data_IF_052712481605
#
_entry.id   IF_052712481605
#
_cell.length_a   1.000
_cell.length_b   1.000
_cell.length_c   1.000
_cell.angle_alpha   90.00
_cell.angle_beta   90.00
_cell.angle_gamma   90.00
#
_symmetry.space_group_name_H-M   'P 1'
#
loop_
_entity.id
_entity.type
_entity.pdbx_description
1 polymer ?
#
# COMPACT_ATOMS: atom_id res chain seq x y z
N UNK A 1 7.49 19.57 43.42
CA UNK A 1 8.17 19.11 42.28
C UNK A 1 7.17 18.77 41.10
N UNK A 2 7.37 19.73 39.90
CA UNK A 2 6.98 19.73 39.43
C UNK A 2 7.36 18.48 37.70
N UNK A 3 6.40 17.70 37.33
CA UNK A 3 6.59 16.99 36.15
C UNK A 3 6.41 17.62 34.96
N UNK A 4 6.62 18.21 34.29
CA UNK A 4 6.43 18.34 32.87
C UNK A 4 6.19 16.92 31.48
N UNK A 5 5.25 16.84 31.63
CA UNK A 5 4.75 15.68 30.47
C UNK A 5 5.38 16.77 28.96
N UNK A 6 6.34 16.33 28.62
CA UNK A 6 6.35 16.66 27.17
C UNK A 6 5.36 16.29 26.11
N UNK A 7 4.39 16.71 25.99
CA UNK A 7 3.06 15.96 24.86
C UNK A 7 4.30 16.11 23.58
N UNK A 8 5.21 15.11 23.34
CA UNK A 8 5.54 15.16 21.49
C UNK A 8 4.08 15.11 20.76
N UNK A 9 4.24 16.34 20.29
CA UNK A 9 3.49 16.00 18.76
C UNK A 9 4.14 15.54 17.70
N UNK A 10 3.38 14.45 17.47
CA UNK A 10 3.73 13.65 16.43
C UNK A 10 3.63 14.80 15.14
N UNK A 11 4.43 15.17 14.53
CA UNK A 11 3.98 16.06 13.15
C UNK A 11 3.80 14.76 12.38
N UNK A 12 2.93 14.72 12.34
CA UNK A 12 1.48 14.36 10.74
C UNK A 12 1.90 14.86 9.92
N UNK A 13 2.76 15.28 9.02
CA UNK A 13 3.04 15.74 7.87
C UNK A 13 2.31 14.76 6.66
N UNK A 14 0.89 15.26 6.75
CA UNK A 14 0.31 15.30 5.51
C UNK A 14 0.94 14.42 4.44
N UNK A 15 1.08 13.36 4.15
CA UNK A 15 1.13 12.93 3.03
C UNK A 15 0.55 13.53 1.99
N UNK A 16 1.29 14.07 0.76
CA UNK A 16 0.92 14.91 -0.43
C UNK A 16 -0.13 14.34 -1.23
N UNK A 17 -0.90 13.46 -0.88
CA UNK A 17 -1.46 12.00 -1.55
C UNK A 17 -0.80 11.04 -2.35
N UNK A 18 0.62 10.82 -2.01
CA UNK A 18 1.33 10.15 -2.60
C UNK A 18 2.04 9.30 -1.59
N UNK A 19 2.39 8.00 -1.90
CA UNK A 19 3.26 6.79 -1.75
C UNK A 19 5.12 7.47 -1.78
N UNK A 20 5.42 8.38 -1.15
CA UNK A 20 6.95 8.59 -1.34
C UNK A 20 7.78 7.40 -0.97
N UNK A 21 8.74 6.45 -1.76
CA UNK A 21 9.43 5.50 -1.09
C UNK A 21 10.67 6.58 -0.63
N UNK A 22 11.22 7.57 -0.62
CA UNK A 22 12.20 8.54 0.07
C UNK A 22 12.18 9.39 0.99
N UNK A 23 10.73 8.94 1.88
CA UNK A 23 10.57 9.87 2.68
C UNK A 23 10.63 8.90 3.84
N UNK A 24 11.83 8.56 4.83
CA UNK A 24 12.12 7.86 6.18
C UNK A 24 11.14 7.94 6.88
N UNK A 25 9.91 9.02 6.84
CA UNK A 25 9.16 8.65 8.28
C UNK A 25 8.26 8.24 7.64
N UNK A 26 7.44 8.12 6.41
CA UNK A 26 6.88 7.94 6.10
C UNK A 26 6.87 6.34 5.86
N UNK A 27 7.93 5.62 5.00
CA UNK A 27 8.68 4.08 5.23
C UNK A 27 8.45 3.64 6.63
N UNK A 28 9.07 4.47 7.51
CA UNK A 28 9.31 3.88 9.06
C UNK A 28 7.39 3.63 9.59
N UNK A 29 6.66 4.49 9.40
CA UNK A 29 5.27 4.31 9.39
C UNK A 29 4.48 3.37 8.86
N UNK A 30 4.97 3.57 7.51
CA UNK A 30 4.11 2.07 6.88
C UNK A 30 4.83 0.78 6.76
N UNK A 31 5.70 0.61 7.59
CA UNK A 31 6.32 -0.57 7.53
C UNK A 31 5.60 -1.26 9.45
N UNK A 32 5.23 -0.10 9.77
CA UNK A 32 4.71 -0.91 11.22
C UNK A 32 3.01 -1.03 10.57
N UNK A 33 2.70 -0.43 9.43
CA UNK A 33 0.96 -0.65 9.06
C UNK A 33 1.03 -2.07 7.99
N UNK A 34 2.23 -2.00 7.91
CA UNK A 34 2.03 -3.10 6.16
C UNK A 34 2.23 -4.61 7.47
N UNK A 35 3.19 -4.22 8.86
CA UNK A 35 3.52 -5.17 9.14
C UNK A 35 2.19 -5.90 10.45
N UNK A 36 1.82 -4.54 10.48
CA UNK A 36 0.15 -5.36 11.39
C UNK A 36 -1.07 -5.48 10.54
N UNK A 37 -1.18 -5.06 9.87
CA UNK A 37 -2.63 -5.20 8.79
C UNK A 37 -2.29 -6.19 7.25
N UNK A 38 -1.01 -6.25 7.05
CA UNK A 38 -0.96 -6.44 5.61
C UNK A 38 -0.12 -7.90 5.72
N UNK A 39 0.84 -8.09 6.41
CA UNK A 39 1.84 -9.09 6.34
C UNK A 39 1.52 -10.73 6.56
N UNK A 40 0.14 -10.58 7.49
CA UNK A 40 -0.68 -11.62 7.24
C UNK A 40 -0.91 -12.64 5.88
N UNK A 41 -0.97 -11.61 5.28
CA UNK A 41 -1.40 -12.30 3.84
C UNK A 41 -0.50 -12.53 2.73
N UNK A 42 0.29 -10.93 2.68
CA UNK A 42 0.93 -10.85 1.91
C UNK A 42 2.35 -10.76 2.44
N UNK A 43 2.65 -11.74 3.43
CA UNK A 43 4.13 -11.98 3.96
C UNK A 43 5.21 -10.79 4.11
N UNK A 44 5.99 -11.14 5.14
CA UNK A 44 6.67 -10.24 6.11
C UNK A 44 7.72 -9.80 5.04
N UNK A 45 7.84 -9.96 4.17
CA UNK A 45 8.90 -9.70 3.21
C UNK A 45 8.38 -9.60 1.70
N UNK A 46 6.93 -9.36 1.46
CA UNK A 46 6.10 -8.94 0.56
C UNK A 46 5.68 -10.30 -0.74
N UNK A 47 6.46 -11.40 -0.15
CA UNK A 47 6.66 -12.73 -0.98
C UNK A 47 5.35 -13.13 -1.34
N UNK A 48 4.11 -12.95 -0.79
CA UNK A 48 2.61 -12.91 -0.82
C UNK A 48 2.48 -14.88 -0.75
N UNK A 49 1.51 -15.28 -1.10
CA UNK A 49 0.94 -16.43 -0.78
C UNK A 49 1.41 -17.14 -2.28
N UNK A 50 1.64 -18.53 -2.00
CA UNK A 50 2.17 -19.32 -3.22
C UNK A 50 1.03 -19.53 -4.21
N UNK A 51 1.11 -19.79 -5.27
CA UNK A 51 0.15 -20.26 -6.59
C UNK A 51 -0.48 -18.44 -6.47
N UNK A 52 -0.31 -17.86 -6.47
CA UNK A 52 -1.13 -16.24 -5.99
C UNK A 52 -2.01 -16.32 -7.46
N UNK A 53 -1.47 -16.75 -8.57
CA UNK A 53 -1.91 -16.65 -10.00
C UNK A 53 -3.23 -17.44 -10.50
N UNK A 54 -3.48 -18.67 -9.56
CA UNK A 54 -4.18 -19.45 -9.78
C UNK A 54 -5.48 -19.40 -8.36
N UNK A 55 -6.41 -19.55 -9.11
CA UNK A 55 -7.75 -19.21 -8.67
C UNK A 55 -8.07 -20.50 -7.97
N UNK A 56 -8.08 -20.28 -6.44
CA UNK A 56 -8.50 -21.22 -5.37
C UNK A 56 -10.02 -22.03 -6.05
N UNK A 57 -10.32 -23.36 -5.07
CA UNK A 57 -11.78 -23.75 -5.72
C UNK A 57 -12.77 -22.80 -4.92
N UNK A 58 -12.75 -21.41 -4.43
CA UNK A 58 -13.74 -21.00 -4.26
C UNK A 58 -14.04 -19.89 -5.36
N UNK A 59 -12.76 -19.42 -6.39
CA UNK A 59 -12.60 -18.80 -7.06
C UNK A 59 -12.09 -17.64 -6.70
N UNK A 60 -11.20 -17.40 -5.34
CA UNK A 60 -10.56 -16.14 -5.17
C UNK A 60 -9.14 -16.42 -5.60
N UNK A 61 -8.30 -15.39 -5.74
CA UNK A 61 -6.88 -15.34 -5.88
C UNK A 61 -6.32 -15.63 -4.58
N UNK A 62 -5.39 -16.22 -4.10
CA UNK A 62 -4.62 -15.80 -3.31
C UNK A 62 -3.88 -14.39 -3.02
N UNK A 63 -2.94 -13.91 -1.97
CA UNK A 63 -2.61 -12.77 -1.94
C UNK A 63 -1.24 -12.49 -3.17
N UNK A 64 -1.32 -11.85 -3.35
CA UNK A 64 -0.15 -11.23 -4.60
C UNK A 64 1.46 -10.93 -3.95
N UNK A 65 2.39 -11.66 -4.02
CA UNK A 65 3.68 -10.62 -3.59
C UNK A 65 3.53 -9.04 -3.98
N UNK A 66 3.97 -8.21 -3.00
CA UNK A 66 4.19 -6.82 -3.28
C UNK A 66 5.86 -6.53 -3.71
N UNK A 67 6.61 -7.54 -3.51
CA UNK A 67 7.73 -7.20 -3.82
C UNK A 67 7.92 -7.37 -5.91
N UNK A 68 9.49 -6.83 -6.31
CA UNK A 68 9.15 -7.31 -7.63
C UNK A 68 8.91 -8.68 -8.52
N UNK A 69 8.67 -9.14 -8.52
CA UNK A 69 7.76 -10.42 -8.37
C UNK A 69 6.27 -10.36 -8.80
N UNK A 70 5.30 -9.87 -8.52
CA UNK A 70 4.24 -9.10 -8.13
C UNK A 70 3.95 -7.93 -9.43
N UNK A 71 2.93 -7.85 -9.36
CA UNK A 71 2.38 -6.66 -9.84
C UNK A 71 2.05 -5.46 -9.69
N UNK A 72 2.10 -5.30 -8.29
CA UNK A 72 2.03 -4.29 -7.53
C UNK A 72 2.13 -2.54 -8.40
N UNK A 73 3.20 -2.72 -8.56
CA UNK A 73 3.84 -1.48 -9.08
C UNK A 73 3.66 -1.51 -10.71
N UNK A 74 2.61 -1.79 -11.31
CA UNK A 74 1.80 -1.73 -12.46
C UNK A 74 0.87 -0.36 -12.27
N UNK A 75 0.32 0.10 -11.08
CA UNK A 75 -0.63 0.81 -10.86
C UNK A 75 -0.12 1.96 -10.11
N UNK A 76 -1.01 2.93 -10.28
CA UNK A 76 -0.36 4.67 -10.05
C UNK A 76 -1.00 4.16 -8.64
N UNK A 77 -0.57 5.24 -7.44
CA UNK A 77 -0.90 5.07 -5.85
C UNK A 77 -2.02 5.57 -6.18
N UNK A 78 -2.86 6.68 -6.55
CA UNK A 78 -4.47 6.49 -6.44
C UNK A 78 -5.17 5.54 -6.82
N UNK A 79 -4.70 4.71 -7.52
CA UNK A 79 -5.49 3.83 -7.68
C UNK A 79 -5.55 2.78 -6.65
N UNK A 80 -4.01 2.31 -6.39
CA UNK A 80 -3.88 1.20 -4.44
C UNK A 80 -4.33 1.70 -3.58
N UNK A 81 -4.22 3.24 -3.07
CA UNK A 81 -4.96 3.77 -2.33
C UNK A 81 -6.79 3.69 -2.08
N UNK A 82 -6.71 3.51 -3.60
CA UNK A 82 -8.60 3.17 -3.66
C UNK A 82 -8.61 1.70 -3.48
N UNK A 83 -7.71 0.68 -3.73
CA UNK A 83 -8.31 -0.95 -4.28
C UNK A 83 -8.13 -1.08 -2.63
N UNK A 84 -7.21 -0.46 -1.67
CA UNK A 84 -7.11 -1.08 -0.03
C UNK A 84 -8.06 0.08 0.47
N UNK A 85 -8.47 1.06 0.15
CA UNK A 85 -9.70 1.72 1.21
C UNK A 85 -10.56 1.40 0.85
N UNK A 86 -11.35 0.78 -0.61
CA UNK A 86 -12.55 0.62 -0.75
C UNK A 86 -12.93 -0.69 -1.15
N UNK A 87 -11.49 -1.26 -1.19
CA UNK A 87 -11.77 -2.79 -1.87
C UNK A 87 -11.72 -2.94 -3.44
N UNK A 88 -10.96 -3.68 -3.84
CA UNK A 88 -11.47 -4.63 -5.38
C UNK A 88 -12.93 -4.24 -5.95
N UNK A 89 -13.52 -4.52 -5.31
CA UNK A 89 -15.03 -4.76 -6.22
C UNK A 89 -15.21 -3.28 -6.38
N UNK A 90 -14.67 -1.96 -5.41
CA UNK A 90 -14.91 -0.60 -5.90
C UNK A 90 -14.31 0.12 -7.30
N UNK A 91 -13.61 -1.02 -7.76
CA UNK A 91 -12.83 -0.82 -9.38
C UNK A 91 -13.72 -1.89 -10.09
N UNK A 92 -13.19 -3.19 -9.83
CA UNK A 92 -14.37 -3.96 -10.63
C UNK A 92 -15.47 -4.61 -9.70
N UNK A 93 -16.78 -4.22 -10.61
CA UNK A 93 -18.08 -4.79 -9.75
C UNK A 93 -17.90 -6.42 -9.62
N UNK A 94 -18.26 -6.90 -8.78
CA UNK A 94 -18.62 -8.12 -8.31
C UNK A 94 -17.18 -9.09 -8.53
N UNK A 95 -16.22 -8.40 -8.06
CA UNK A 95 -14.83 -9.21 -7.93
C UNK A 95 -14.92 -8.97 -6.42
N UNK A 96 -14.61 -10.91 -5.70
CA UNK A 96 -14.59 -11.36 -4.75
C UNK A 96 -13.17 -11.47 -4.57
N UNK A 97 -12.88 -11.17 -3.37
CA UNK A 97 -11.45 -11.06 -2.67
C UNK A 97 -11.41 -10.89 -1.23
N UNK A 98 -10.37 -12.23 -1.19
CA UNK A 98 -10.00 -12.17 0.70
C UNK A 98 -9.50 -10.59 1.17
N UNK A 99 -8.95 -10.03 0.72
CA UNK A 99 -8.25 -8.70 0.68
C UNK A 99 -9.40 -7.45 1.09
N UNK A 100 -9.85 -7.20 2.61
CA UNK A 100 -10.83 -6.80 3.32
C UNK A 100 -10.23 -5.28 2.30
N UNK A 101 -11.29 -3.93 2.96
CA UNK A 101 -11.50 -2.79 2.86
C UNK A 101 -11.12 -2.48 3.50
N UNK A 102 -10.10 -1.24 3.63
CA UNK A 102 -9.85 -0.53 5.33
C UNK A 102 -10.25 1.14 5.26
N UNK A 103 -11.32 1.41 4.83
CA UNK A 103 -11.57 2.83 5.08
C UNK A 103 -12.03 3.09 6.14
N UNK A 104 -12.48 1.96 7.37
CA UNK A 104 -12.90 1.97 8.72
C UNK A 104 -12.29 1.32 9.82
N UNK A 105 -10.91 1.60 9.35
CA UNK A 105 -9.54 0.88 9.87
C UNK A 105 -8.26 2.02 9.80
N UNK A 106 -8.28 2.35 8.46
CA UNK A 106 -6.72 3.00 8.50
C UNK A 106 -7.41 4.73 7.59
N UNK A 107 -6.41 5.65 7.68
CA UNK A 107 -6.42 6.81 7.35
C UNK A 107 -6.11 6.47 6.03
N UNK A 108 -5.94 7.54 4.77
CA UNK A 108 -5.16 7.96 3.88
C UNK A 108 -3.69 7.71 3.69
N UNK A 109 -3.45 8.48 4.94
CA UNK A 109 -1.86 8.48 5.06
C UNK A 109 -1.25 7.15 5.75
N UNK A 110 -2.48 6.14 6.16
CA UNK A 110 -1.40 5.05 6.74
C UNK A 110 -1.47 3.94 5.90
N UNK A 111 -2.39 4.13 4.74
CA UNK A 111 -2.68 3.41 3.74
C UNK A 111 -1.08 4.24 2.56
N UNK A 112 -1.02 5.33 2.24
CA UNK A 112 -0.08 5.67 1.86
C UNK A 112 1.52 5.52 2.29
N UNK A 113 1.29 5.76 3.48
CA UNK A 113 2.90 5.31 3.89
C UNK A 113 2.47 3.53 4.01
N UNK A 114 1.95 2.61 3.86
CA UNK A 114 2.44 1.41 3.73
C UNK A 114 2.83 0.91 2.16
N UNK A 115 2.12 1.72 1.27
CA UNK A 115 2.73 1.89 -0.10
C UNK A 115 4.15 2.20 -0.12
N UNK A 116 4.55 3.22 0.46
CA UNK A 116 5.23 4.19 0.27
C UNK A 116 6.55 2.69 1.24
N UNK A 117 6.13 2.01 2.54
CA UNK A 117 7.16 0.88 2.32
C UNK A 117 7.62 -0.32 1.29
N UNK A 118 6.31 -0.38 0.66
CA UNK A 118 6.58 -1.50 -0.62
C UNK A 118 6.86 -0.84 -1.45
N UNK A 119 6.93 0.25 -1.67
CA UNK A 119 7.88 0.98 -2.66
C UNK A 119 8.83 0.84 -2.52
N UNK A 120 9.40 1.26 -1.44
CA UNK A 120 11.21 1.54 -1.05
C UNK A 120 11.34 -0.08 -1.14
N UNK A 121 10.65 -1.11 -1.01
CA UNK A 121 11.59 -2.62 -1.37
C UNK A 121 12.02 -2.53 -2.81
N UNK A 122 11.11 -1.81 -3.59
CA UNK A 122 11.54 -2.33 -4.86
C UNK A 122 12.86 -1.84 -5.63
N UNK A 123 13.64 -2.95 -6.76
CA UNK A 123 14.89 -2.34 -7.06
C UNK A 123 14.45 -0.95 -7.97
N UNK A 124 15.16 -0.30 -7.70
CA UNK A 124 15.27 1.64 -8.51
C UNK A 124 14.73 1.61 -9.38
N UNK A 125 14.94 0.29 -10.83
CA UNK A 125 13.98 0.22 -12.11
C UNK A 125 12.81 0.58 -11.70
N UNK A 126 12.01 -0.08 -10.78
CA UNK A 126 10.77 -0.59 -10.83
C UNK A 126 10.05 0.69 -10.34
N UNK A 127 10.53 1.26 -9.21
CA UNK A 127 10.36 2.63 -9.09
C UNK A 127 10.32 3.57 -9.32
N UNK A 128 11.02 3.70 -10.76
CA UNK A 128 11.10 4.85 -11.58
C UNK A 128 10.29 4.55 -12.81
N UNK A 129 9.79 2.82 -12.54
CA UNK A 129 8.90 3.32 -13.43
C UNK A 129 7.39 3.28 -13.52
N UNK A 130 7.09 2.87 -12.14
CA UNK A 130 6.02 3.61 -11.34
C UNK A 130 5.48 4.67 -11.18
N UNK A 131 6.79 5.32 -10.86
CA UNK A 131 7.02 6.58 -10.95
C UNK A 131 6.16 7.51 -12.05
N UNK A 132 6.50 6.80 -13.09
CA UNK A 132 6.13 7.19 -14.37
C UNK A 132 4.79 7.08 -14.96
N UNK A 133 4.42 6.02 -14.44
CA UNK A 133 2.98 5.70 -14.09
C UNK A 133 1.86 6.53 -13.58
N UNK A 134 2.61 6.96 -12.46
CA UNK A 134 1.48 7.84 -11.60
C UNK A 134 1.80 9.29 -12.23
N UNK A 135 2.91 9.88 -12.94
CA UNK A 135 3.22 10.97 -13.85
C UNK A 135 2.17 10.83 -15.11
N UNK A 136 1.45 9.42 -15.54
CA UNK A 136 0.80 9.47 -17.01
C UNK A 136 -0.51 9.97 -16.35
N UNK A 137 -0.67 8.94 -15.27
CA UNK A 137 -2.24 8.85 -14.43
C UNK A 137 -2.43 10.73 -14.19
N UNK A 138 -1.70 11.20 -13.60
CA UNK A 138 -1.92 12.73 -12.88
C UNK A 138 -2.37 13.55 -13.74
N UNK A 139 -2.15 13.20 -15.24
CA UNK A 139 -2.16 14.30 -16.30
C UNK A 139 -3.17 13.68 -16.99
N UNK A 140 -3.71 12.97 -17.29
CA UNK A 140 -5.00 11.95 -18.00
C UNK A 140 -6.11 12.41 -16.83
N UNK A 141 -6.12 12.56 -15.81
CA UNK A 141 -7.09 12.57 -14.67
C UNK A 141 -7.44 14.58 -14.79
N UNK A 142 -6.76 14.72 -15.40
CA UNK A 142 -7.02 16.69 -15.18
C UNK A 142 -7.92 17.36 -16.56
#
# INVERSE_FOLDING_TARGET
MAVAVFLGSVDQRSLSGRADPKDPQAVAMGERVYREHCAACHGTNLEGQPNWQMRRPDGRLPAPPHDESGHTWHHADEVLLRITKEGVGALVPGYESDMPAYADILTDNEILAALAFVKSRWPQAIQARQADIDRRTRQDGR
#
